data_IF_549077141521
#
_entry.id   IF_549077141521
#
_cell.length_a   1.000
_cell.length_b   1.000
_cell.length_c   1.000
_cell.angle_alpha   90.00
_cell.angle_beta   90.00
_cell.angle_gamma   90.00
#
_symmetry.space_group_name_H-M   'P 1'
#
loop_
_entity.id
_entity.type
_entity.pdbx_description
1 polymer ?
#
# COMPACT_ATOMS: atom_id res chain seq x y z
N UNK A 1 -14.22 3.02 15.52
CA UNK A 1 -14.00 1.95 14.41
C UNK A 1 -12.48 1.97 13.90
N UNK A 2 -11.60 1.10 13.92
CA UNK A 2 -10.42 1.87 13.63
C UNK A 2 -9.96 1.92 11.81
N UNK A 3 -9.26 2.35 11.55
CA UNK A 3 -8.94 2.23 9.86
C UNK A 3 -7.88 0.67 9.47
N UNK A 4 -8.41 0.20 8.34
CA UNK A 4 -7.92 -1.06 8.37
C UNK A 4 -5.98 -1.03 8.44
N UNK A 5 -5.61 -1.91 8.56
CA UNK A 5 -4.22 -2.25 8.25
C UNK A 5 -3.99 -3.08 7.73
N UNK A 6 -3.04 -3.01 6.57
CA UNK A 6 -2.67 -4.26 5.72
C UNK A 6 -1.06 -4.92 6.52
N UNK A 7 -0.54 -6.19 5.73
CA UNK A 7 0.19 -6.71 6.03
C UNK A 7 0.96 -7.15 4.91
N UNK A 8 2.54 -7.26 5.24
CA UNK A 8 3.35 -7.72 4.00
C UNK A 8 4.47 -8.93 4.51
N UNK A 9 4.31 -9.62 4.59
CA UNK A 9 5.51 -11.02 5.03
C UNK A 9 5.97 -11.66 3.73
N UNK A 10 7.44 -12.52 4.50
CA UNK A 10 8.25 -12.61 3.59
C UNK A 10 8.50 -14.34 4.41
N UNK A 11 9.08 -15.15 3.41
CA UNK A 11 9.02 -16.34 4.27
C UNK A 11 7.98 -17.03 4.75
N UNK A 12 6.74 -17.20 4.42
CA UNK A 12 5.58 -17.65 5.26
C UNK A 12 5.28 -17.03 6.98
N UNK A 13 6.03 -15.81 6.69
CA UNK A 13 5.57 -14.69 7.84
C UNK A 13 6.56 -14.43 8.68
N UNK A 14 7.88 -15.22 8.84
CA UNK A 14 9.32 -14.97 9.95
C UNK A 14 9.73 -13.45 9.71
N UNK A 15 9.56 -12.70 8.42
CA UNK A 15 9.39 -11.51 8.91
C UNK A 15 8.09 -10.37 7.89
N UNK A 16 7.73 -9.59 9.03
CA UNK A 16 6.78 -9.02 8.30
C UNK A 16 6.75 -7.56 8.91
N UNK A 17 6.21 -6.78 7.80
CA UNK A 17 6.05 -5.33 8.04
C UNK A 17 4.57 -4.77 8.08
N UNK A 18 3.87 -4.08 9.01
CA UNK A 18 2.47 -3.42 9.11
C UNK A 18 2.38 -2.03 8.56
N UNK A 19 1.52 -1.93 8.09
CA UNK A 19 1.27 -0.77 7.27
C UNK A 19 -0.20 -0.04 8.17
N UNK A 20 0.29 1.30 8.59
CA UNK A 20 -0.62 2.00 8.82
C UNK A 20 -1.44 1.84 8.62
N UNK A 21 -3.14 1.83 9.24
CA UNK A 21 -4.19 2.16 8.67
C UNK A 21 -3.97 3.23 7.65
N UNK A 22 -4.03 4.40 8.04
CA UNK A 22 -4.02 6.00 6.98
C UNK A 22 -3.05 5.22 5.60
N UNK A 23 -2.01 4.79 5.74
CA UNK A 23 -1.27 4.40 4.34
C UNK A 23 -2.06 2.96 3.29
N UNK A 24 -2.67 2.36 4.14
CA UNK A 24 -3.48 0.97 3.21
C UNK A 24 -4.46 1.62 2.70
N UNK A 25 -5.30 2.50 3.62
CA UNK A 25 -6.78 2.96 3.15
C UNK A 25 -6.37 4.19 2.35
N UNK A 26 -5.53 4.65 2.21
CA UNK A 26 -4.98 5.81 1.40
C UNK A 26 -4.69 5.27 -0.32
N UNK A 27 -4.00 4.03 -0.35
CA UNK A 27 -3.70 3.06 -1.46
C UNK A 27 -4.56 2.84 -1.78
N UNK A 28 -5.45 2.22 -1.47
CA UNK A 28 -7.38 1.89 -1.75
C UNK A 28 -8.18 3.10 -2.17
N UNK A 29 -7.77 3.98 -1.67
CA UNK A 29 -8.44 5.35 -2.14
C UNK A 29 -8.09 5.61 -3.30
N UNK A 30 -7.22 5.39 -3.70
CA UNK A 30 -6.29 5.84 -4.51
C UNK A 30 -6.71 4.74 -5.61
N UNK A 31 -7.15 3.66 -5.59
CA UNK A 31 -7.44 2.61 -6.56
C UNK A 31 -5.62 2.09 -6.89
N UNK A 32 -5.16 1.96 -5.94
CA UNK A 32 -3.80 1.75 -6.16
C UNK A 32 -4.20 -0.16 -6.44
N UNK A 33 -4.46 -0.88 -5.89
CA UNK A 33 -4.25 -2.58 -6.27
C UNK A 33 -4.93 -2.63 -7.45
N UNK A 34 -6.39 -1.94 -7.38
CA UNK A 34 -7.34 -2.13 -8.78
C UNK A 34 -6.99 -2.11 -9.94
N UNK A 35 -5.94 -0.70 -9.84
CA UNK A 35 -4.93 -0.30 -11.24
C UNK A 35 -3.74 -1.38 -11.34
N UNK A 36 -3.13 -1.52 -10.48
CA UNK A 36 -2.19 -2.88 -10.76
C UNK A 36 -2.43 -3.80 -11.00
N UNK A 37 -3.68 -4.45 -10.08
CA UNK A 37 -4.51 -5.79 -10.95
C UNK A 37 -4.77 -5.47 -12.04
N UNK A 38 -5.42 -4.70 -12.66
CA UNK A 38 -6.07 -4.25 -14.03
C UNK A 38 -4.45 -4.60 -14.97
N UNK A 39 -3.37 -4.15 -14.69
CA UNK A 39 -2.28 -4.01 -15.52
C UNK A 39 -1.65 -5.05 -15.31
N UNK A 40 -1.02 -6.06 -14.01
CA UNK A 40 -0.19 -7.00 -14.13
C UNK A 40 -1.11 -8.37 -14.05
N UNK A 41 -2.56 -8.42 -14.51
CA UNK A 41 -3.39 -9.93 -13.92
C UNK A 41 -3.37 -10.54 -12.57
N UNK A 42 -3.03 -9.32 -11.96
CA UNK A 42 -2.91 -9.74 -10.17
C UNK A 42 -4.38 -9.97 -9.63
N UNK A 43 -4.83 -10.22 -8.35
CA UNK A 43 -6.10 -9.92 -7.88
C UNK A 43 -5.70 -9.75 -6.40
N UNK A 44 -4.91 -8.82 -5.98
CA UNK A 44 -5.07 -8.31 -4.83
C UNK A 44 -5.70 -7.16 -4.22
N UNK A 45 -6.68 -8.37 -3.19
CA UNK A 45 -7.74 -7.08 -2.32
C UNK A 45 -7.99 -7.50 -1.30
N UNK A 46 -8.70 -6.44 -0.81
CA UNK A 46 -8.93 -5.89 0.86
C UNK A 46 -9.93 -7.19 1.64
N UNK A 47 -9.04 -7.48 2.41
CA UNK A 47 -9.03 -8.66 3.51
C UNK A 47 -8.71 -9.99 2.89
N UNK A 48 -8.12 -10.08 1.59
CA UNK A 48 -7.25 -11.17 1.39
C UNK A 48 -5.82 -11.49 1.18
N UNK A 49 -5.18 -12.57 1.45
CA UNK A 49 -4.09 -13.00 1.18
C UNK A 49 -3.14 -13.89 -0.18
N UNK A 50 -2.72 -12.72 -0.36
CA UNK A 50 -2.17 -13.35 -1.90
C UNK A 50 -0.28 -13.53 -1.76
N UNK A 51 0.22 -14.67 -2.93
CA UNK A 51 1.74 -14.68 -2.64
C UNK A 51 1.96 -13.99 -3.80
N UNK A 52 3.14 -13.43 -4.16
CA UNK A 52 3.56 -13.03 -4.93
C UNK A 52 4.74 -13.05 -6.10
N UNK A 53 4.82 -13.48 -7.02
CA UNK A 53 6.30 -13.60 -7.16
C UNK A 53 7.25 -12.67 -7.78
N UNK A 54 8.60 -12.78 -7.49
CA UNK A 54 9.27 -11.18 -7.77
C UNK A 54 9.44 -10.67 -8.95
N UNK A 55 8.48 -10.69 -9.90
CA UNK A 55 8.28 -10.25 -10.75
C UNK A 55 7.41 -9.16 -10.92
N UNK A 56 6.55 -9.55 -9.86
CA UNK A 56 5.57 -8.96 -9.21
C UNK A 56 5.32 -8.10 -8.37
N UNK A 57 6.26 -8.76 -7.29
CA UNK A 57 7.11 -7.61 -6.36
C UNK A 57 7.52 -6.32 -6.67
N UNK A 58 8.54 -7.03 -7.77
CA UNK A 58 9.59 -5.62 -8.65
C UNK A 58 8.26 -4.48 -9.40
N UNK A 59 7.39 -4.66 -9.67
CA UNK A 59 6.14 -4.01 -10.36
C UNK A 59 5.72 -3.44 -9.32
N UNK A 60 5.36 -3.66 -7.81
CA UNK A 60 5.04 -2.97 -6.95
C UNK A 60 6.16 -2.18 -6.68
N UNK A 61 7.05 -2.50 -6.15
CA UNK A 61 8.17 -1.52 -6.06
C UNK A 61 8.05 -0.08 -6.82
N UNK A 62 8.29 -0.71 -8.55
CA UNK A 62 7.95 0.99 -8.96
C UNK A 62 6.81 1.69 -9.15
N UNK A 63 5.31 0.81 -9.02
CA UNK A 63 4.65 1.73 -8.48
C UNK A 63 4.53 2.14 -7.44
N UNK A 64 5.01 2.03 -6.44
CA UNK A 64 5.24 2.79 -5.11
C UNK A 64 6.18 3.94 -4.99
N UNK A 65 7.08 3.95 -5.81
CA UNK A 65 8.02 4.67 -6.25
C UNK A 65 7.78 6.06 -7.08
N UNK A 66 6.43 5.45 -8.38
CA UNK A 66 5.76 6.69 -9.10
C UNK A 66 4.98 7.24 -7.83
N UNK A 67 3.99 6.90 -6.70
CA UNK A 67 3.14 7.31 -5.83
C UNK A 67 4.10 8.11 -5.07
N UNK A 68 4.99 7.41 -4.40
CA UNK A 68 6.13 8.83 -3.40
C UNK A 68 6.77 9.63 -4.50
N UNK A 69 6.80 9.60 -5.20
CA UNK A 69 7.15 10.76 -6.42
C UNK A 69 5.71 11.67 -7.01
N UNK A 70 5.14 11.53 -7.33
CA UNK A 70 3.74 11.90 -7.65
C UNK A 70 3.40 12.96 -6.17
N UNK A 71 3.34 11.92 -4.49
CA UNK A 71 3.22 12.41 -3.60
C UNK A 71 4.04 13.70 -3.37
N UNK A 72 5.46 13.81 -3.05
CA UNK A 72 6.71 14.66 -3.21
C UNK A 72 6.66 15.74 -3.97
N UNK A 73 5.97 15.92 -5.47
CA UNK A 73 5.47 16.74 -5.90
C UNK A 73 4.64 17.81 -5.62
N UNK A 74 3.28 17.41 -5.01
CA UNK A 74 2.60 17.95 -4.29
C UNK A 74 3.03 19.19 -3.28
N UNK A 75 2.90 20.18 -3.47
CA UNK A 75 2.71 21.49 -2.48
C UNK A 75 1.59 21.59 -1.27
N UNK A 76 1.43 20.26 -0.98
CA UNK A 76 0.45 20.36 0.49
C UNK A 76 1.52 20.20 1.63
N UNK A 77 0.84 20.34 2.76
CA UNK A 77 1.38 19.49 4.07
C UNK A 77 0.31 18.28 4.30
N UNK A 78 -0.74 18.14 4.23
CA UNK A 78 -1.70 17.12 4.97
C UNK A 78 -2.04 16.34 3.32
N UNK A 79 -2.30 15.35 3.14
CA UNK A 79 -3.25 14.81 2.31
C UNK A 79 -4.92 14.08 3.01
N UNK A 80 -6.06 14.61 1.87
CA UNK A 80 -7.09 14.31 2.71
C UNK A 80 -7.41 13.25 1.56
N UNK A 81 -8.75 12.31 2.12
CA UNK A 81 -8.86 10.83 0.95
C UNK A 81 -10.64 10.62 2.12
N UNK A 82 -10.83 9.95 1.51
CA UNK A 82 -11.85 9.03 1.69
C UNK A 82 -11.84 7.45 1.85
N UNK A 83 -12.07 7.19 2.90
CA UNK A 83 -11.76 5.99 3.36
C UNK A 83 -12.91 4.81 3.37
N UNK A 84 -13.84 5.94 3.85
CA UNK A 84 -15.34 5.29 4.00
C UNK A 84 -16.86 5.72 4.10
N UNK A 85 -17.55 5.23 3.05
CA UNK A 85 -18.93 5.58 3.14
C UNK A 85 -20.00 5.17 4.37
N UNK A 86 -20.62 6.61 5.26
CA UNK A 86 -21.77 5.95 5.95
C UNK A 86 -23.28 5.17 5.20
N UNK A 87 -23.80 4.68 5.77
CA UNK A 87 -24.82 3.71 5.26
C UNK A 87 -25.93 5.11 4.77
N UNK A 88 -25.56 6.32 5.01
CA UNK A 88 -26.48 7.08 4.61
C UNK A 88 -25.79 8.25 3.56
N UNK A 89 -24.51 7.18 3.00
CA UNK A 89 -23.47 7.77 1.82
C UNK A 89 -22.78 9.24 1.87
N UNK A 90 -22.75 9.47 3.30
CA UNK A 90 -21.78 10.39 4.08
C UNK A 90 -20.39 10.26 3.96
N UNK A 91 -19.78 10.79 3.18
CA UNK A 91 -17.94 10.37 3.29
C UNK A 91 -17.21 10.73 4.35
N UNK A 92 -16.42 9.60 4.93
CA UNK A 92 -15.90 9.60 6.23
C UNK A 92 -14.04 10.02 5.65
N UNK A 93 -13.95 11.09 5.74
CA UNK A 93 -12.15 11.53 5.50
C UNK A 93 -11.21 11.17 6.54
N UNK A 94 -10.12 11.11 5.89
CA UNK A 94 -8.92 10.82 6.74
C UNK A 94 -8.37 12.08 6.87
N UNK A 95 -7.11 12.89 7.71
CA UNK A 95 -6.07 14.15 6.98
C UNK A 95 -5.02 13.12 7.82
N UNK A 96 -4.02 13.21 6.64
CA UNK A 96 -2.81 12.57 7.12
C UNK A 96 -1.81 13.76 6.66
N UNK A 97 -0.16 13.65 7.70
CA UNK A 97 0.54 14.45 6.77
C UNK A 97 1.50 13.75 5.38
N UNK A 98 1.48 14.53 4.43
CA UNK A 98 2.24 14.33 3.76
C UNK A 98 3.56 13.84 3.69
N UNK A 99 4.46 14.32 4.83
CA UNK A 99 5.95 13.39 4.95
C UNK A 99 5.19 12.13 5.87
N UNK A 100 4.86 11.74 6.90
CA UNK A 100 4.08 10.75 7.48
C UNK A 100 3.99 9.53 5.92
N UNK A 101 2.87 10.01 5.15
CA UNK A 101 2.59 8.83 3.77
C UNK A 101 4.33 8.61 3.00
N UNK A 102 4.94 9.56 2.86
CA UNK A 102 6.47 9.85 2.01
C UNK A 102 7.29 8.73 3.05
N UNK A 103 6.92 8.96 4.52
CA UNK A 103 8.33 7.90 4.91
C UNK A 103 7.80 6.01 4.99
N UNK A 104 6.25 6.37 5.24
CA UNK A 104 5.67 5.18 5.21
C UNK A 104 5.90 4.15 3.94
N UNK A 105 5.70 4.96 3.03
CA UNK A 105 5.84 4.39 1.10
C UNK A 105 7.38 4.22 1.10
N UNK A 106 7.92 4.51 1.44
CA UNK A 106 9.70 4.43 1.01
C UNK A 106 9.94 3.36 2.13
N UNK A 107 9.57 3.14 3.20
CA UNK A 107 9.95 1.96 4.45
C UNK A 107 9.20 0.58 3.83
N UNK A 108 7.99 0.90 3.09
CA UNK A 108 7.09 -0.20 2.42
C UNK A 108 8.04 -0.50 1.36
N UNK A 109 8.45 0.37 0.41
CA UNK A 109 9.15 0.06 -0.62
C UNK A 109 10.21 -0.55 -0.89
N UNK A 110 11.34 -0.19 0.39
CA UNK A 110 12.70 -0.76 1.14
C UNK A 110 12.64 -2.06 1.17
N UNK A 111 11.41 -2.26 2.18
CA UNK A 111 10.52 -4.07 2.65
C UNK A 111 10.93 -4.81 1.27
N UNK A 112 10.54 -4.61 0.24
CA UNK A 112 10.38 -5.02 -0.94
C UNK A 112 11.19 -5.10 -1.62
N UNK A 113 12.10 -4.32 -1.36
CA UNK A 113 13.73 -4.09 -2.27
C UNK A 113 14.43 -5.62 -1.49
N UNK A 114 14.55 -5.44 -0.44
CA UNK A 114 15.18 -6.63 0.17
C UNK A 114 14.98 -7.80 -0.08
N UNK A 115 13.05 -7.86 0.32
CA UNK A 115 12.77 -9.19 -0.35
C UNK A 115 13.58 -9.65 -1.61
N UNK A 116 13.13 -8.81 -2.82
CA UNK A 116 13.94 -8.81 -4.28
C UNK A 116 15.47 -9.30 -4.08
N UNK A 117 16.27 -8.41 -3.09
CA UNK A 117 17.79 -9.06 -3.47
C UNK A 117 18.19 -10.29 -2.54
N UNK A 118 17.28 -10.78 -1.97
CA UNK A 118 17.40 -11.92 -1.13
C UNK A 118 16.96 -13.06 -1.73
N UNK A 119 15.77 -12.76 -3.09
CA UNK A 119 14.71 -13.85 -3.36
C UNK A 119 14.19 -14.54 -2.28
N UNK A 120 13.27 -13.74 -1.46
CA UNK A 120 12.38 -14.56 -0.65
C UNK A 120 11.07 -14.42 -1.12
N UNK A 121 10.38 -15.02 -0.76
CA UNK A 121 8.66 -15.06 -1.58
C UNK A 121 8.11 -14.10 -0.12
N UNK A 122 7.30 -13.57 -0.83
CA UNK A 122 6.55 -12.38 -0.34
C UNK A 122 4.97 -12.35 -0.67
N UNK A 123 4.17 -12.21 0.25
CA UNK A 123 2.94 -12.31 1.06
C UNK A 123 1.87 -11.14 0.91
N UNK A 124 1.10 -10.76 0.59
CA UNK A 124 0.33 -9.23 0.68
C UNK A 124 -0.84 -10.05 1.30
N UNK A 125 -1.07 -9.45 2.69
CA UNK A 125 -2.64 -9.49 3.33
C UNK A 125 -2.77 -8.13 3.57
N UNK A 126 -4.04 -7.70 2.71
CA UNK A 126 -4.38 -6.36 2.35
C UNK A 126 -5.51 -5.80 3.33
#
# INVERSE_FOLDING_TARGET
MRMQESMVSMDEGAIALRLSGPLSEWLFSLRFWSDFNAKHGTMFDQFEEDEADLGIVKAVIESLDEKARALQSLDIDNVEFIYRWTSEHEPIKARVSRELLLSEITKFRDFLVVAVTENREVTFSL
#
